data_IF_358315515476
#
_entry.id   IF_358315515476
#
_cell.length_a   1.000
_cell.length_b   1.000
_cell.length_c   1.000
_cell.angle_alpha   90.00
_cell.angle_beta   90.00
_cell.angle_gamma   90.00
#
_symmetry.space_group_name_H-M   'P 1'
#
loop_
_entity.id
_entity.type
_entity.pdbx_description
1 polymer ?
#
# COMPACT_ATOMS: atom_id res chain seq x y z
N UNK A 1 3.00 12.81 10.87
CA UNK A 1 2.02 12.89 10.42
C UNK A 1 1.03 11.54 10.58
N UNK A 2 0.08 11.08 10.50
CA UNK A 2 -1.13 10.34 11.40
C UNK A 2 -0.44 9.05 10.44
N UNK A 3 -0.63 7.84 10.99
CA UNK A 3 -0.02 6.93 10.19
C UNK A 3 -1.38 5.71 9.89
N UNK A 4 -1.08 4.63 9.39
CA UNK A 4 -2.41 3.77 9.24
C UNK A 4 -3.22 3.60 10.12
N UNK A 5 -2.20 3.09 11.48
CA UNK A 5 -2.86 2.48 12.82
C UNK A 5 -3.54 3.70 13.44
N UNK A 6 -3.07 4.67 13.07
CA UNK A 6 -3.79 5.94 13.61
C UNK A 6 -5.53 6.16 13.01
N UNK A 7 -5.17 5.78 11.76
CA UNK A 7 -6.71 6.16 11.31
C UNK A 7 -7.57 4.73 11.45
N UNK A 8 -6.74 3.56 11.58
CA UNK A 8 -7.56 2.54 11.66
C UNK A 8 -8.64 2.26 12.89
N UNK A 9 -7.95 3.48 13.64
CA UNK A 9 -8.40 2.85 15.07
C UNK A 9 -9.79 4.18 15.38
N UNK A 10 -9.79 4.81 14.32
CA UNK A 10 -10.71 6.19 14.58
C UNK A 10 -11.70 6.05 13.96
N UNK A 11 -11.86 5.54 12.30
CA UNK A 11 -12.86 5.42 11.33
C UNK A 11 -13.65 4.54 11.58
N UNK A 12 -14.58 4.49 11.23
CA UNK A 12 -16.47 4.07 11.14
C UNK A 12 -16.03 3.32 9.65
N UNK A 13 -17.46 2.26 9.69
CA UNK A 13 -17.49 1.79 8.23
C UNK A 13 -17.93 2.28 7.26
N UNK A 14 -17.18 2.13 6.19
CA UNK A 14 -17.20 3.15 5.02
C UNK A 14 -16.21 2.99 4.06
N UNK A 15 -16.05 3.82 3.37
CA UNK A 15 -15.05 4.13 2.17
C UNK A 15 -13.81 5.37 3.12
N UNK A 16 -12.89 4.78 2.76
CA UNK A 16 -11.96 6.35 3.41
C UNK A 16 -11.05 6.29 2.58
N UNK A 17 -10.77 7.40 2.55
CA UNK A 17 -9.30 8.23 1.66
C UNK A 17 -8.77 8.87 2.15
N UNK A 18 -7.11 8.51 2.12
CA UNK A 18 -5.60 9.30 2.74
C UNK A 18 -5.19 9.65 1.73
N UNK A 19 -4.90 11.32 1.47
CA UNK A 19 -3.76 11.48 0.35
C UNK A 19 -2.35 11.73 1.03
N UNK A 20 -1.49 10.93 0.66
CA UNK A 20 -0.12 11.26 1.21
C UNK A 20 0.72 12.17 -0.10
N UNK A 21 0.99 13.55 0.16
CA UNK A 21 1.54 14.13 -1.23
C UNK A 21 2.80 15.00 -0.27
N UNK A 22 3.48 14.88 0.99
CA UNK A 22 5.03 14.67 1.42
C UNK A 22 5.72 14.86 0.08
N UNK A 23 6.12 13.64 -0.44
CA UNK A 23 6.86 13.92 -1.75
C UNK A 23 6.71 15.06 -3.06
N UNK A 24 5.96 15.82 -3.22
CA UNK A 24 5.89 17.00 -3.88
C UNK A 24 6.78 17.77 -3.58
N UNK A 25 7.80 18.35 -2.70
CA UNK A 25 8.74 19.35 -2.65
C UNK A 25 10.06 18.47 -2.60
N UNK A 26 10.07 17.50 -2.36
CA UNK A 26 11.22 16.54 -2.52
C UNK A 26 11.88 16.26 -4.22
N UNK A 27 10.22 15.86 -4.70
CA UNK A 27 10.10 15.94 -6.17
C UNK A 27 10.62 17.10 -6.81
N UNK A 28 9.99 18.54 -6.45
CA UNK A 28 10.14 19.66 -7.22
C UNK A 28 11.64 20.65 -6.59
N UNK A 29 12.18 20.09 -5.42
CA UNK A 29 13.73 20.14 -5.39
C UNK A 29 14.99 19.10 -5.61
N UNK A 30 14.36 17.94 -6.20
CA UNK A 30 15.28 16.89 -6.63
C UNK A 30 16.14 16.16 -5.72
N UNK A 31 15.51 16.70 -4.26
CA UNK A 31 15.94 16.20 -3.47
C UNK A 31 15.27 14.25 -3.23
N UNK A 32 16.42 13.51 -3.80
CA UNK A 32 16.70 12.52 -3.51
C UNK A 32 16.27 11.25 -2.30
N UNK A 33 16.52 12.18 -1.03
CA UNK A 33 16.98 11.56 0.38
C UNK A 33 15.33 11.90 0.57
N UNK A 34 14.96 13.34 0.47
CA UNK A 34 13.39 13.27 1.29
C UNK A 34 12.80 12.11 0.76
N UNK A 35 12.74 11.91 -0.54
CA UNK A 35 11.93 11.46 -1.83
C UNK A 35 11.86 10.01 -0.96
N UNK A 36 13.41 9.66 -0.86
CA UNK A 36 13.77 8.14 -0.83
C UNK A 36 12.76 7.68 1.04
N UNK A 37 12.95 8.89 1.86
CA UNK A 37 12.57 9.03 3.13
C UNK A 37 11.16 9.00 3.02
N UNK A 38 10.44 9.67 2.33
CA UNK A 38 8.44 9.77 2.48
C UNK A 38 8.07 8.02 1.62
N UNK A 39 9.16 7.71 0.78
CA UNK A 39 8.33 6.52 -0.07
C UNK A 39 8.67 5.29 1.07
N UNK A 40 10.04 5.83 1.67
CA UNK A 40 10.25 3.80 2.85
C UNK A 40 8.94 4.40 4.03
N UNK A 41 8.62 5.50 4.51
CA UNK A 41 7.45 6.35 5.24
C UNK A 41 6.66 5.88 4.76
N UNK A 42 5.70 5.77 3.59
CA UNK A 42 4.59 5.35 3.26
C UNK A 42 4.68 3.47 3.10
N UNK A 43 5.85 2.85 2.81
CA UNK A 43 6.12 1.97 2.83
C UNK A 43 5.49 0.98 4.17
N UNK A 44 6.34 1.94 5.34
CA UNK A 44 5.96 0.95 6.87
C UNK A 44 5.35 1.70 7.82
N UNK A 45 4.95 2.74 7.68
CA UNK A 45 3.38 3.42 8.33
C UNK A 45 2.39 3.18 7.35
N UNK A 46 1.89 3.44 6.32
CA UNK A 46 0.61 2.95 5.90
C UNK A 46 0.32 1.93 5.18
N UNK A 47 1.40 1.31 3.85
CA UNK A 47 1.21 0.00 3.20
C UNK A 47 1.10 -1.18 4.13
N UNK A 48 2.24 -1.11 4.49
CA UNK A 48 2.28 -2.05 5.63
C UNK A 48 1.39 -2.68 6.86
N UNK A 49 0.95 -1.90 7.19
CA UNK A 49 -0.27 -2.10 8.77
C UNK A 49 -1.83 -2.32 8.20
N UNK A 50 -2.01 -1.48 6.82
CA UNK A 50 -3.22 -1.73 6.08
C UNK A 50 -3.37 -3.17 5.51
N UNK A 51 -1.88 -3.69 4.89
CA UNK A 51 -2.21 -4.84 4.22
C UNK A 51 -2.02 -5.93 5.21
N UNK A 52 -1.76 -5.66 6.87
CA UNK A 52 -2.14 -6.84 7.58
C UNK A 52 -3.52 -6.72 7.98
N UNK A 53 -4.30 -5.62 8.28
CA UNK A 53 -5.46 -4.99 8.51
C UNK A 53 -6.57 -5.83 7.64
N UNK A 54 -5.87 -5.92 5.78
CA UNK A 54 -6.28 -6.59 5.16
C UNK A 54 -6.02 -7.74 4.91
N UNK A 55 -5.10 -8.74 5.43
CA UNK A 55 -4.71 -10.43 5.92
C UNK A 55 -5.76 -10.74 7.11
N UNK A 56 -5.78 -9.84 7.96
CA UNK A 56 -6.74 -10.54 9.17
C UNK A 56 -8.44 -10.06 8.76
N UNK A 57 -8.79 -9.57 7.82
CA UNK A 57 -9.88 -9.06 7.35
C UNK A 57 -10.47 -7.92 8.07
N UNK A 58 -9.91 -7.19 8.81
CA UNK A 58 -10.40 -6.06 9.30
C UNK A 58 -10.65 -4.87 8.51
N UNK A 59 -9.96 -5.38 6.76
CA UNK A 59 -10.24 -4.21 5.66
C UNK A 59 -10.93 -4.88 4.76
N UNK A 60 -12.15 -5.14 4.18
CA UNK A 60 -12.70 -5.19 3.00
C UNK A 60 -11.45 -5.35 1.56
N UNK A 61 -11.15 -4.17 1.40
CA UNK A 61 -9.89 -3.52 0.52
C UNK A 61 -9.37 -2.58 0.47
N UNK A 62 -8.04 -2.87 -0.10
CA UNK A 62 -7.11 -1.16 0.04
C UNK A 62 -7.02 -1.42 -1.47
N UNK A 63 -7.21 0.53 -1.65
CA UNK A 63 -6.87 0.50 -3.13
C UNK A 63 -5.65 1.77 -2.91
N UNK A 64 -4.54 1.40 -3.69
CA UNK A 64 -3.71 2.63 -4.02
C UNK A 64 -3.90 3.51 -5.24
N UNK A 65 -3.63 4.87 -5.43
CA UNK A 65 -3.95 5.39 -6.25
C UNK A 65 -2.92 6.07 -6.57
N UNK A 66 -2.34 6.09 -7.90
CA UNK A 66 -1.07 7.28 -8.40
C UNK A 66 -1.33 8.55 -8.71
N UNK A 67 -0.35 9.09 -8.58
CA UNK A 67 -0.45 10.67 -9.33
C UNK A 67 -1.01 10.60 -10.88
N UNK A 68 -0.72 9.52 -11.20
CA UNK A 68 -1.02 9.74 -12.81
C UNK A 68 -2.66 8.37 -12.93
N UNK A 69 -3.07 8.08 -11.89
CA UNK A 69 -4.32 8.35 -11.98
C UNK A 69 -4.22 6.40 -12.17
N UNK A 70 -3.32 5.75 -12.12
CA UNK A 70 -3.31 4.31 -12.17
C UNK A 70 -4.22 4.17 -10.55
N UNK A 71 -5.03 3.02 -10.75
CA UNK A 71 -5.57 2.08 -9.78
C UNK A 71 -5.21 1.10 -9.24
N UNK A 72 -4.66 0.59 -7.91
CA UNK A 72 -4.37 -0.65 -7.51
C UNK A 72 -5.26 -1.25 -6.55
N UNK A 73 -5.76 -2.51 -6.89
CA UNK A 73 -6.93 -2.79 -5.93
C UNK A 73 -6.28 -4.45 -5.24
N UNK A 74 -6.27 -4.10 -4.24
CA UNK A 74 -6.33 -5.51 -3.06
C UNK A 74 -7.34 -5.84 -2.44
N UNK A 75 -8.01 -7.05 -2.56
CA UNK A 75 -8.93 -8.10 -1.94
C UNK A 75 -7.95 -9.01 -0.82
N UNK A 76 -8.82 -9.41 0.40
CA UNK A 76 -8.11 -10.68 0.84
C UNK A 76 -8.43 -12.14 -0.20
N UNK A 77 -8.99 -12.26 -0.71
CA UNK A 77 -9.15 -13.23 -1.84
C UNK A 77 -8.13 -12.92 -3.09
N UNK A 78 -7.57 -11.93 -2.87
CA UNK A 78 -6.36 -12.00 -4.25
C UNK A 78 -5.53 -12.02 -3.48
N UNK A 79 -4.80 -11.54 -1.82
CA UNK A 79 -4.22 -11.80 -1.29
C UNK A 79 -3.81 -13.34 -1.32
N UNK A 80 -5.11 -14.31 -1.03
CA UNK A 80 -4.48 -15.89 -1.28
C UNK A 80 -4.21 -16.69 -2.44
N UNK A 81 -4.12 -15.64 -4.01
CA UNK A 81 -3.88 -15.92 -5.14
C UNK A 81 -1.96 -15.95 -4.70
N UNK A 82 -1.66 -14.53 -4.39
CA UNK A 82 0.26 -14.51 -4.32
C UNK A 82 0.38 -15.94 -3.23
N UNK A 83 -0.31 -16.62 -2.61
CA UNK A 83 0.48 -17.03 -1.74
C UNK A 83 0.48 -18.52 -2.56
N UNK A 84 -0.28 -18.98 -3.52
CA UNK A 84 -0.12 -19.85 -4.75
C UNK A 84 0.72 -19.93 -5.34
N UNK A 85 2.16 -20.59 -5.18
CA UNK A 85 3.76 -20.83 -5.10
C UNK A 85 3.41 -20.32 -6.22
N UNK A 86 4.78 -19.32 -6.71
CA UNK A 86 5.37 -19.16 -7.83
C UNK A 86 5.67 -20.35 -8.74
N UNK A 87 5.08 -21.23 -9.31
CA UNK A 87 5.59 -21.97 -9.88
C UNK A 87 6.89 -21.53 -10.70
N UNK A 88 7.99 -22.33 -10.32
CA UNK A 88 9.74 -21.63 -10.83
C UNK A 88 9.28 -22.31 -12.70
N UNK A 89 9.95 -20.88 -13.20
CA UNK A 89 9.53 -20.96 -15.04
C UNK A 89 10.56 -22.25 -15.18
N UNK A 90 11.49 -22.87 -14.50
CA UNK A 90 11.87 -23.84 -14.86
C UNK A 90 11.08 -25.27 -15.05
N UNK A 91 10.36 -25.01 -14.42
CA UNK A 91 9.10 -26.35 -14.68
C UNK A 91 8.87 -26.43 -16.28
N UNK A 92 8.62 -25.49 -16.96
CA UNK A 92 8.15 -25.39 -18.36
C UNK A 92 9.82 -25.70 -19.24
N UNK A 93 10.52 -26.23 -18.93
CA UNK A 93 11.92 -26.59 -19.66
C UNK A 93 12.41 -27.99 -20.03
N UNK A 94 11.36 -28.86 -19.50
CA UNK A 94 11.46 -30.30 -19.50
C UNK A 94 11.00 -30.82 -20.42
#
# INVERSE_FOLDING_TARGET
>A
MPTAEDLLAQIETGEHLVVLDGATDAVQFQDIGAWRQFITGVSSDWIAPLLQALKRGELAQLSVISTEGEHYSLTPAQLRRWWKRRRSLLTFMS
#
